data_IF_222598699915
#
_entry.id   IF_222598699915
#
_cell.length_a   1.000
_cell.length_b   1.000
_cell.length_c   1.000
_cell.angle_alpha   90.00
_cell.angle_beta   90.00
_cell.angle_gamma   90.00
#
_symmetry.space_group_name_H-M   'P 1'
#
loop_
_entity.id
_entity.type
_entity.pdbx_description
1 polymer ?
#
# COMPACT_ATOMS: atom_id res chain seq x y z
N UNK A 1 -5.12 -8.93 19.60
CA UNK A 1 -4.26 -8.74 18.60
C UNK A 1 -4.03 -7.02 18.13
N UNK A 2 -2.80 -7.36 18.13
CA UNK A 2 -2.73 -5.89 16.63
C UNK A 2 -3.56 -5.76 15.46
N UNK A 3 -3.09 -6.94 14.86
CA UNK A 3 -4.06 -6.91 13.32
C UNK A 3 -4.85 -9.00 13.90
N UNK A 4 -5.77 -8.62 13.27
CA UNK A 4 -6.50 -10.15 12.91
C UNK A 4 -7.17 -10.01 11.42
N UNK A 5 -6.85 -11.57 10.80
CA UNK A 5 -6.83 -11.19 9.67
C UNK A 5 -8.58 -11.62 9.31
N UNK A 6 -9.36 -11.12 8.19
CA UNK A 6 -10.29 -11.15 7.73
C UNK A 6 -10.75 -12.24 7.47
N UNK A 7 -12.21 -13.07 8.26
CA UNK A 7 -12.60 -14.07 8.22
C UNK A 7 -13.03 -14.61 6.61
N UNK A 8 -13.00 -13.71 5.86
CA UNK A 8 -12.86 -13.98 4.02
C UNK A 8 -11.74 -13.86 3.34
N UNK A 9 -11.10 -13.42 3.81
CA UNK A 9 -9.41 -13.69 3.23
C UNK A 9 -9.06 -12.49 2.72
N UNK A 10 -10.15 -11.50 2.92
CA UNK A 10 -9.56 -10.29 2.14
C UNK A 10 -8.27 -9.18 2.80
N UNK A 11 -7.78 -9.39 3.71
CA UNK A 11 -6.57 -8.35 3.89
C UNK A 11 -5.28 -10.09 4.58
N UNK A 12 -4.15 -8.97 4.65
CA UNK A 12 -2.96 -9.67 5.52
C UNK A 12 -2.12 -8.40 5.55
N UNK A 13 -1.62 -9.65 6.73
CA UNK A 13 -0.62 -8.34 7.71
C UNK A 13 0.67 -8.82 6.97
N UNK A 14 1.26 -7.71 5.72
CA UNK A 14 2.11 -7.66 5.18
C UNK A 14 3.66 -7.19 5.56
N UNK A 15 3.53 -6.30 6.46
CA UNK A 15 5.02 -5.80 6.82
C UNK A 15 5.15 -5.61 8.14
N UNK A 16 5.68 -4.91 9.47
CA UNK A 16 5.50 -4.50 10.51
C UNK A 16 6.78 -3.66 10.96
N UNK A 17 7.00 -2.14 10.95
CA UNK A 17 8.02 -1.40 11.64
C UNK A 17 8.06 -0.57 13.01
N UNK A 18 8.51 -0.82 14.00
CA UNK A 18 8.85 -0.75 14.68
C UNK A 18 9.29 0.99 15.20
N UNK A 19 9.19 1.64 15.40
CA UNK A 19 9.72 2.97 15.89
C UNK A 19 9.71 3.30 17.35
N UNK A 20 10.35 4.12 17.93
CA UNK A 20 10.60 4.45 19.77
C UNK A 20 9.48 4.09 20.32
N UNK A 21 8.37 4.28 20.23
CA UNK A 21 6.71 4.75 20.86
C UNK A 21 5.98 3.90 20.19
N UNK A 22 6.12 3.63 18.12
CA UNK A 22 4.82 2.85 17.68
C UNK A 22 5.49 1.69 16.95
N UNK A 23 3.97 0.65 17.16
CA UNK A 23 4.15 -0.35 15.81
C UNK A 23 3.20 0.10 14.96
N UNK A 24 3.98 0.26 13.45
CA UNK A 24 3.16 0.31 12.19
C UNK A 24 3.03 -0.83 11.93
N UNK A 25 1.46 -1.22 11.43
CA UNK A 25 1.34 -2.12 10.86
C UNK A 25 0.92 -1.84 9.23
N UNK A 26 1.69 -2.35 8.00
CA UNK A 26 1.65 -2.61 7.12
C UNK A 26 0.66 -3.66 6.61
N UNK A 27 -0.98 -3.37 6.73
CA UNK A 27 -2.20 -4.27 6.32
C UNK A 27 -2.20 -4.30 4.36
N UNK A 28 -2.36 -5.53 3.92
CA UNK A 28 -2.57 -5.57 2.70
C UNK A 28 -4.08 -6.17 2.75
N UNK A 29 -5.18 -4.86 2.60
CA UNK A 29 -6.65 -5.14 1.83
C UNK A 29 -7.21 -4.85 0.51
N UNK A 30 -7.34 -6.24 -0.38
CA UNK A 30 -7.33 -6.06 -1.58
C UNK A 30 -6.36 -6.05 -2.44
N UNK A 31 -5.05 -6.63 -2.37
CA UNK A 31 -3.96 -5.58 -2.61
C UNK A 31 -4.01 -4.33 -2.75
N UNK A 32 -4.54 -3.71 -1.86
CA UNK A 32 -3.94 -2.71 -1.40
C UNK A 32 -3.67 -2.13 0.31
N UNK A 33 -2.60 -1.38 -0.11
CA UNK A 33 -1.92 -0.73 1.56
C UNK A 33 -3.02 0.19 2.32
N UNK A 34 -2.76 -0.38 3.52
CA UNK A 34 -3.37 0.43 4.54
C UNK A 34 -2.86 0.06 5.47
N UNK A 35 -2.17 1.75 6.23
CA UNK A 35 -1.37 1.49 7.21
C UNK A 35 -1.94 1.90 8.82
N UNK A 36 -1.88 1.33 10.03
CA UNK A 36 -2.16 0.85 11.07
C UNK A 36 -1.33 1.28 11.96
N UNK A 37 -1.56 2.51 13.16
CA UNK A 37 -0.82 3.11 14.36
C UNK A 37 -0.95 2.69 15.37
N UNK A 38 0.15 1.87 16.02
CA UNK A 38 -0.26 1.68 17.50
C UNK A 38 0.47 1.84 18.20
N UNK A 39 0.40 3.38 19.27
CA UNK A 39 1.22 3.50 20.40
C UNK A 39 1.35 2.41 21.40
N UNK A 40 2.73 2.34 21.95
CA UNK A 40 3.06 1.67 23.45
C UNK A 40 2.69 2.42 24.29
N UNK A 41 1.80 2.33 25.51
CA UNK A 41 1.59 2.99 26.42
C UNK A 41 2.78 2.78 28.14
N UNK A 42 3.79 1.95 27.53
CA UNK A 42 4.68 1.81 29.14
C UNK A 42 4.23 0.18 29.65
N UNK A 43 3.26 0.17 30.06
CA UNK A 43 2.73 -1.42 30.30
C UNK A 43 2.21 -2.62 29.51
N UNK A 44 2.76 -2.63 28.48
CA UNK A 44 2.17 -3.63 27.55
C UNK A 44 1.47 -3.41 26.75
N UNK A 45 0.63 -2.42 27.55
CA UNK A 45 -0.75 -2.00 26.64
C UNK A 45 -0.50 -0.91 24.98
N UNK A 46 -1.28 -1.14 24.00
CA UNK A 46 -1.49 -0.74 22.63
C UNK A 46 -2.63 0.33 22.81
N UNK A 47 -2.53 1.54 22.18
CA UNK A 47 -3.49 2.34 21.88
C UNK A 47 -3.40 2.28 20.62
N UNK A 48 -4.64 1.58 19.49
CA UNK A 48 -4.86 2.51 18.17
C UNK A 48 -5.02 4.11 18.17
N UNK A 49 -3.64 4.26 17.17
CA UNK A 49 -3.51 5.53 17.11
C UNK A 49 -3.89 5.78 15.15
N UNK A 50 -4.44 4.59 14.75
CA UNK A 50 -4.47 4.94 13.57
C UNK A 50 -4.93 6.53 12.89
N UNK A 51 -4.54 7.00 11.97
CA UNK A 51 -5.35 8.21 11.60
C UNK A 51 -6.16 8.15 10.50
N UNK A 52 -7.36 8.90 10.08
CA UNK A 52 -8.12 8.36 9.08
C UNK A 52 -7.87 8.69 7.96
N UNK A 53 -6.78 9.86 7.66
CA UNK A 53 -5.79 10.03 6.43
C UNK A 53 -5.14 8.58 5.81
N UNK A 54 -5.08 7.37 6.68
CA UNK A 54 -4.09 6.17 6.51
C UNK A 54 -5.00 5.28 6.03
N UNK A 55 -6.41 6.13 5.18
CA UNK A 55 -7.18 4.64 4.29
C UNK A 55 -6.53 3.95 3.41
N UNK A 56 -6.90 3.17 2.95
CA UNK A 56 -6.36 2.48 1.67
C UNK A 56 -6.07 3.32 0.97
N UNK A 57 -4.54 2.71 0.20
CA UNK A 57 -4.50 3.27 -0.95
C UNK A 57 -4.97 3.28 -2.38
N UNK A 58 -4.48 4.62 -3.21
CA UNK A 58 -5.38 4.78 -4.37
C UNK A 58 -4.85 3.42 -4.64
N UNK A 59 -6.09 2.70 -5.89
CA UNK A 59 -5.34 1.65 -7.08
C UNK A 59 -5.00 1.96 -7.64
N UNK A 60 -4.11 1.13 -7.34
CA UNK A 60 -2.42 1.16 -8.48
C UNK A 60 -1.32 1.73 -7.74
N UNK A 61 -1.78 2.55 -6.39
CA UNK A 61 -0.67 2.83 -5.84
C UNK A 61 0.04 1.68 -4.53
N UNK A 62 0.88 2.01 -3.65
CA UNK A 62 1.45 1.53 -2.80
C UNK A 62 2.54 2.24 -1.56
N UNK A 63 2.40 1.85 -0.51
CA UNK A 63 2.83 2.55 0.58
C UNK A 63 3.72 2.09 1.86
N UNK A 64 5.04 2.40 1.87
CA UNK A 64 5.36 1.75 3.07
C UNK A 64 5.92 2.39 3.68
N UNK A 65 6.52 1.77 5.30
CA UNK A 65 6.51 2.63 6.03
C UNK A 65 8.05 2.00 6.89
N UNK A 66 9.32 2.62 7.00
CA UNK A 66 10.47 2.05 7.92
C UNK A 66 10.99 3.25 8.56
N UNK A 67 11.13 2.64 9.84
CA UNK A 67 11.48 3.66 10.86
C UNK A 67 12.75 4.20 10.93
N UNK A 68 14.01 5.41 11.04
CA UNK A 68 14.92 5.49 10.57
C UNK A 68 15.82 5.30 11.84
N UNK A 69 15.58 5.24 12.82
CA UNK A 69 16.16 5.31 14.13
C UNK A 69 15.25 4.78 15.24
N UNK A 70 14.54 3.23 14.83
CA UNK A 70 13.75 2.75 15.93
C UNK A 70 13.96 2.77 17.40
N UNK A 71 14.94 3.35 18.30
CA UNK A 71 15.59 3.26 19.52
C UNK A 71 15.20 4.52 19.94
N UNK A 72 15.50 5.62 19.15
CA UNK A 72 16.09 6.88 18.80
C UNK A 72 14.62 8.21 19.37
N UNK A 73 14.24 7.21 18.12
CA UNK A 73 13.00 8.38 17.35
C UNK A 73 11.51 8.11 16.84
N UNK A 74 10.42 8.42 16.60
CA UNK A 74 9.42 8.33 16.07
C UNK A 74 9.64 8.55 14.42
N UNK A 75 10.33 9.14 14.23
CA UNK A 75 10.61 9.30 12.70
C UNK A 75 11.04 8.54 11.50
N UNK A 76 9.83 8.48 10.17
CA UNK A 76 10.01 7.38 9.60
C UNK A 76 10.40 7.65 8.21
N UNK A 77 11.06 6.77 7.24
CA UNK A 77 10.91 6.80 5.57
C UNK A 77 9.46 6.51 5.10
N UNK A 78 8.91 7.11 4.37
CA UNK A 78 7.75 6.96 3.37
C UNK A 78 8.10 6.55 2.21
N UNK A 79 8.02 5.41 1.93
CA UNK A 79 8.17 5.57 0.10
C UNK A 79 6.29 5.10 -0.18
N UNK A 80 6.37 5.65 -1.43
CA UNK A 80 4.95 5.56 -2.47
C UNK A 80 5.59 5.33 -3.31
N UNK A 81 4.91 4.56 -4.19
CA UNK A 81 5.58 3.73 -5.64
C UNK A 81 3.96 3.54 -6.23
N UNK A 82 3.75 3.45 -7.33
CA UNK A 82 2.77 2.94 -7.91
C UNK A 82 3.08 2.73 -9.44
N UNK A 83 1.76 1.93 -10.19
CA UNK A 83 1.85 2.01 -11.50
C UNK A 83 2.16 3.16 -12.70
N UNK A 84 1.59 3.86 -12.39
CA UNK A 84 1.90 5.37 -13.20
C UNK A 84 2.35 6.72 -11.88
N UNK A 85 2.88 6.19 -11.21
CA UNK A 85 3.35 7.47 -10.38
C UNK A 85 4.59 7.22 -9.83
N UNK A 86 5.80 7.85 -10.09
CA UNK A 86 6.99 7.16 -10.05
C UNK A 86 7.59 6.97 -8.75
N UNK A 87 8.32 6.12 -7.83
CA UNK A 87 8.42 5.86 -6.41
C UNK A 87 8.87 6.96 -5.74
N UNK A 88 8.50 7.58 -4.28
CA UNK A 88 8.96 8.92 -3.85
C UNK A 88 9.43 8.28 -2.30
N UNK A 89 10.20 9.19 -2.00
CA UNK A 89 10.76 8.66 -0.43
C UNK A 89 11.11 10.17 0.55
N UNK A 90 10.37 10.19 1.20
CA UNK A 90 9.90 11.24 2.42
C UNK A 90 10.16 10.86 3.75
N UNK A 91 10.52 11.93 4.23
CA UNK A 91 10.65 11.75 5.62
C UNK A 91 9.17 11.94 6.58
N UNK A 92 8.44 11.05 7.35
CA UNK A 92 7.20 11.82 8.19
C UNK A 92 7.53 10.72 9.87
N UNK A 93 6.40 11.09 10.80
CA UNK A 93 6.67 10.88 12.21
C UNK A 93 5.64 9.85 12.28
N UNK A 94 5.22 8.99 12.99
CA UNK A 94 4.29 7.56 13.15
C UNK A 94 3.73 8.16 14.40
N UNK A 95 3.33 9.35 15.17
CA UNK A 95 2.69 10.27 15.66
C UNK A 95 1.48 10.69 15.03
N UNK A 96 1.91 11.50 13.84
CA UNK A 96 0.92 11.96 13.20
C UNK A 96 0.34 11.28 11.85
N UNK A 97 0.40 10.13 12.16
CA UNK A 97 0.02 8.91 10.86
C UNK A 97 1.01 8.63 10.10
N UNK A 98 2.57 8.96 9.53
CA UNK A 98 2.98 8.98 8.82
C UNK A 98 3.26 10.51 7.87
N UNK A 99 2.30 11.61 8.64
CA UNK A 99 2.03 12.50 7.19
C UNK A 99 3.09 12.94 6.45
N UNK A 100 3.57 13.16 5.65
CA UNK A 100 4.56 13.45 4.82
C UNK A 100 5.14 15.08 5.45
N UNK A 101 6.47 15.50 5.56
CA UNK A 101 6.75 16.59 6.04
C UNK A 101 8.07 17.33 5.56
N UNK A 102 8.83 15.94 4.39
CA UNK A 102 10.27 16.22 4.03
C UNK A 102 10.16 15.45 2.76
N UNK A 103 9.83 15.78 1.45
CA UNK A 103 10.31 14.93 0.35
C UNK A 103 11.89 15.03 0.17
N UNK A 104 12.43 14.18 -0.15
CA UNK A 104 13.83 14.09 -0.11
C UNK A 104 14.17 13.22 -1.57
N UNK A 105 13.72 12.26 -2.47
CA UNK A 105 13.99 11.93 -3.21
C UNK A 105 13.04 11.46 -4.14
N UNK A 106 12.56 11.41 -5.83
CA UNK A 106 11.71 10.64 -6.29
C UNK A 106 12.52 9.87 -7.28
N UNK A 107 12.35 8.94 -8.26
CA UNK A 107 12.55 8.57 -9.71
C UNK A 107 12.22 9.38 -10.58
N UNK A 108 12.68 9.72 -11.60
CA UNK A 108 12.44 10.36 -12.69
C UNK A 108 10.82 10.02 -13.56
N UNK A 109 10.08 10.73 -13.93
CA UNK A 109 9.02 10.04 -14.94
C UNK A 109 9.99 8.92 -16.07
N UNK A 110 9.57 8.01 -16.18
CA UNK A 110 9.62 6.86 -17.76
C UNK A 110 9.30 7.30 -18.56
N UNK A 111 7.60 7.88 -18.70
CA UNK A 111 7.03 7.65 -19.75
C UNK A 111 5.69 8.74 -18.69
N UNK A 112 4.99 9.60 -20.12
CA UNK A 112 3.81 10.21 -19.35
C UNK A 112 2.55 9.26 -18.99
N UNK A 113 1.95 9.56 -18.15
CA UNK A 113 0.86 8.80 -17.45
C UNK A 113 -0.59 9.75 -17.39
N UNK A 114 0.12 10.92 -17.96
CA UNK A 114 -1.25 11.76 -17.65
C UNK A 114 -2.78 11.39 -18.29
N UNK A 115 -2.32 10.76 -19.21
CA UNK A 115 -3.77 9.67 -20.35
C UNK A 115 -3.92 8.68 -19.56
N UNK A 116 -2.85 8.25 -18.76
CA UNK A 116 -3.48 7.04 -18.19
C UNK A 116 -4.01 6.78 -16.97
N UNK A 117 -4.93 5.46 -17.02
CA UNK A 117 -5.32 5.13 -15.42
C UNK A 117 -5.10 4.23 -15.04
N UNK A 118 -5.50 3.93 -13.68
CA UNK A 118 -5.35 2.53 -12.69
C UNK A 118 -6.77 2.33 -12.10
N UNK A 119 -7.53 1.23 -12.72
CA UNK A 119 -8.37 1.01 -11.75
C UNK A 119 -8.42 -0.50 -11.00
N UNK A 120 -8.95 -0.81 -9.80
CA UNK A 120 -8.93 -2.17 -9.66
C UNK A 120 -10.52 -2.60 -9.92
N UNK A 121 -9.94 -3.80 -9.99
CA UNK A 121 -11.43 -4.96 -10.35
C UNK A 121 -11.34 -6.15 -9.92
N UNK A 122 -12.44 -6.93 -9.71
CA UNK A 122 -12.97 -8.30 -8.91
C UNK A 122 -13.17 -9.44 -10.48
N UNK A 123 -12.89 -9.92 -10.43
CA UNK A 123 -13.14 -12.05 -10.91
C UNK A 123 -13.67 -12.56 -10.25
N UNK A 124 -14.44 -13.40 -10.69
CA UNK A 124 -15.35 -14.34 -9.70
C UNK A 124 -14.71 -15.81 -10.21
N UNK A 125 -14.22 -16.18 -9.07
CA UNK A 125 -13.11 -18.07 -9.23
C UNK A 125 -14.55 -18.50 -9.68
N UNK A 126 -14.39 -20.24 -10.31
CA UNK A 126 -15.16 -21.22 -10.43
C UNK A 126 -15.53 -21.71 -8.89
N UNK A 127 -15.06 -21.32 -8.07
CA UNK A 127 -14.91 -21.60 -6.97
C UNK A 127 -16.26 -20.33 -5.81
N UNK A 128 -16.42 -19.01 -6.68
CA UNK A 128 -16.86 -18.37 -5.59
C UNK A 128 -15.94 -17.23 -5.37
N UNK A 129 -14.94 -17.25 -5.40
CA UNK A 129 -13.71 -16.57 -4.82
C UNK A 129 -13.64 -15.17 -5.68
N UNK A 130 -13.87 -14.23 -4.96
CA UNK A 130 -13.07 -12.84 -5.47
C UNK A 130 -11.90 -12.86 -5.56
N UNK A 131 -11.05 -12.61 -7.37
CA UNK A 131 -9.95 -12.20 -7.42
C UNK A 131 -9.63 -11.09 -7.60
N UNK A 132 -9.28 -10.44 -6.87
CA UNK A 132 -8.39 -8.56 -7.21
C UNK A 132 -7.83 -8.61 -8.46
N UNK A 133 -7.95 -7.45 -9.17
CA UNK A 133 -6.84 -7.37 -10.60
C UNK A 133 -6.68 -6.24 -11.02
N UNK A 134 -5.87 -5.19 -11.06
CA UNK A 134 -5.61 -4.15 -11.62
C UNK A 134 -5.41 -3.59 -12.86
N UNK A 135 -6.59 -3.18 -13.72
CA UNK A 135 -6.55 -2.60 -14.57
C UNK A 135 -6.00 -1.20 -15.61
N UNK A 136 -5.10 -1.74 -15.77
CA UNK A 136 -4.48 -0.34 -16.68
C UNK A 136 -4.50 0.13 -18.03
N UNK A 137 -4.46 1.52 -18.49
CA UNK A 137 -4.87 1.95 -19.66
C UNK A 137 -5.15 3.47 -19.89
N UNK A 138 -5.31 3.86 -21.09
CA UNK A 138 -6.32 5.05 -21.17
C UNK A 138 -7.36 5.29 -20.33
N UNK A 139 -7.37 6.82 -20.01
CA UNK A 139 -8.62 7.38 -19.29
C UNK A 139 -9.69 7.05 -20.08
N UNK A 140 -10.42 7.25 -21.41
CA UNK A 140 -10.89 7.11 -22.28
C UNK A 140 -11.11 5.91 -22.92
N UNK A 141 -10.72 4.42 -22.59
CA UNK A 141 -10.64 3.27 -23.32
C UNK A 141 -11.80 2.98 -23.21
N UNK A 142 -12.27 2.41 -24.48
CA UNK A 142 -13.78 1.69 -24.95
C UNK A 142 -13.74 0.25 -24.55
N UNK A 143 -14.27 0.05 -23.62
CA UNK A 143 -14.58 -1.62 -23.29
C UNK A 143 -15.25 -2.68 -24.18
N UNK A 144 -15.02 -2.70 -25.28
CA UNK A 144 -15.96 -3.09 -26.61
C UNK A 144 -15.46 -4.64 -26.83
N UNK A 145 -13.89 -5.02 -26.44
CA UNK A 145 -13.47 -6.17 -26.50
C UNK A 145 -12.59 -6.30 -27.77
N UNK A 146 -12.43 -5.22 -28.39
CA UNK A 146 -11.10 -4.96 -29.12
C UNK A 146 -9.80 -4.47 -29.19
N UNK A 147 -9.96 -4.12 -27.72
CA UNK A 147 -8.62 -3.40 -27.05
C UNK A 147 -7.27 -5.16 -27.01
N UNK A 148 -6.16 -5.02 -27.69
CA UNK A 148 -5.15 -5.83 -27.09
C UNK A 148 -4.92 -5.91 -25.45
N UNK A 149 -4.78 -6.45 -25.38
CA UNK A 149 -4.73 -7.00 -23.64
C UNK A 149 -3.92 -7.83 -23.14
N UNK A 150 -2.88 -7.35 -22.12
CA UNK A 150 -1.40 -8.09 -21.74
C UNK A 150 -2.01 -8.13 -20.61
N UNK A 151 -2.07 -9.50 -20.29
CA UNK A 151 -2.34 -10.09 -18.79
C UNK A 151 -1.47 -10.99 -17.89
N UNK A 152 -0.84 -10.30 -17.31
CA UNK A 152 0.04 -10.48 -15.92
C UNK A 152 -0.35 -11.40 -14.97
N UNK A 153 0.89 -12.04 -14.18
CA UNK A 153 0.46 -12.79 -12.88
C UNK A 153 1.63 -13.73 -12.83
N UNK A 154 1.82 -14.02 -11.20
CA UNK A 154 2.38 -14.82 -10.99
C UNK A 154 2.11 -15.86 -9.95
N UNK A 155 1.49 -15.96 -8.65
CA UNK A 155 0.47 -16.59 -8.13
C UNK A 155 0.84 -18.16 -7.37
N UNK A 156 2.15 -17.93 -6.64
CA UNK A 156 2.68 -18.72 -6.22
C UNK A 156 3.60 -17.92 -4.95
N UNK A 157 4.22 -19.11 -3.77
CA UNK A 157 5.10 -18.59 -2.85
C UNK A 157 4.80 -17.62 -1.80
N UNK A 158 3.59 -17.33 -1.62
CA UNK A 158 3.30 -16.21 -1.27
C UNK A 158 3.63 -15.26 -1.57
N UNK A 159 3.95 -14.70 -2.85
CA UNK A 159 4.53 -13.80 -3.64
C UNK A 159 3.29 -12.97 -3.90
N UNK A 160 3.35 -11.46 -3.17
CA UNK A 160 2.09 -10.54 -3.38
C UNK A 160 2.84 -9.85 -4.82
N UNK A 161 1.92 -9.40 -5.90
CA UNK A 161 2.05 -8.70 -6.65
C UNK A 161 1.41 -7.25 -6.57
N UNK A 162 2.51 -6.92 -5.89
CA UNK A 162 1.84 -4.97 -5.55
C UNK A 162 2.40 -3.66 -6.62
N UNK A 163 1.48 -2.75 -6.66
CA UNK A 163 1.73 -1.83 -7.58
C UNK A 163 3.03 -1.14 -7.32
N UNK A 164 3.65 -1.20 -8.73
CA UNK A 164 5.37 -0.66 -8.51
C UNK A 164 5.44 -0.12 -9.60
N UNK A 165 7.17 0.86 -9.58
CA UNK A 165 6.97 1.56 -10.44
C UNK A 165 8.39 0.97 -11.29
N UNK A 166 8.22 0.96 -12.58
CA UNK A 166 9.03 -0.05 -13.36
C UNK A 166 9.32 1.00 -15.16
#
# INVERSE_FOLDING_TARGET
>A
ALFEPAADGSNSLSAVSATRNYMVLQVSEHVRTKLAFFKHAGDGAWTDETHEANGLAPAGEDVSVSAIWPDDSDECWVSTSGFLHPTTLAKAHAADGAKLRESLKALPPRFDSSQLTCSQHFATSRDGTRVPYFLLGPKELRLDGSNPTLLDGYGGFEISLSPSYA
#
